data_IF_553074054781
#
_entry.id   IF_553074054781
#
_cell.length_a   1.000
_cell.length_b   1.000
_cell.length_c   1.000
_cell.angle_alpha   90.00
_cell.angle_beta   90.00
_cell.angle_gamma   90.00
#
_symmetry.space_group_name_H-M   'P 1'
#
loop_
_entity.id
_entity.type
_entity.pdbx_description
1 polymer ?
#
# COMPACT_ATOMS: atom_id res chain seq x y z
N UNK A 1 18.76 -0.11 -25.38
CA UNK A 1 19.09 1.01 -25.00
C UNK A 1 18.51 1.76 -24.04
N UNK A 2 19.66 2.44 -23.28
CA UNK A 2 19.53 3.00 -22.45
C UNK A 2 19.68 4.34 -22.71
N UNK A 3 18.32 4.92 -22.38
CA UNK A 3 18.27 6.40 -22.40
C UNK A 3 18.81 7.16 -21.43
N UNK A 4 19.37 8.06 -21.52
CA UNK A 4 20.40 9.07 -20.31
C UNK A 4 20.10 9.20 -19.53
N UNK A 5 19.76 9.45 -18.09
CA UNK A 5 18.59 9.68 -17.07
C UNK A 5 19.80 10.92 -16.28
N UNK A 6 19.47 12.11 -17.53
CA UNK A 6 20.19 13.47 -17.17
C UNK A 6 19.36 14.73 -17.28
N UNK A 7 18.82 15.24 -16.04
CA UNK A 7 18.15 16.15 -16.43
C UNK A 7 19.20 17.39 -16.42
N UNK A 8 18.91 18.22 -17.13
CA UNK A 8 19.53 19.50 -16.94
C UNK A 8 18.76 20.80 -16.60
N UNK A 9 19.13 21.88 -15.80
CA UNK A 9 18.38 23.04 -15.23
C UNK A 9 19.20 24.29 -15.40
N UNK A 10 18.30 25.01 -16.21
CA UNK A 10 19.11 26.39 -16.20
C UNK A 10 18.63 27.10 -15.19
N UNK A 11 19.57 27.85 -14.99
CA UNK A 11 19.51 29.07 -13.99
C UNK A 11 20.52 30.26 -14.02
N UNK A 12 19.81 31.67 -13.12
CA UNK A 12 20.45 32.47 -13.22
C UNK A 12 20.95 32.96 -11.77
N UNK A 13 22.08 33.65 -11.83
CA UNK A 13 22.51 34.34 -10.07
C UNK A 13 22.60 35.75 -9.87
N UNK A 14 21.31 36.41 -9.27
CA UNK A 14 21.43 37.59 -9.15
C UNK A 14 22.51 38.32 -8.65
N UNK A 15 22.97 39.64 -8.35
CA UNK A 15 23.80 40.05 -7.52
C UNK A 15 24.36 40.36 -6.21
N UNK A 16 22.67 40.13 -5.55
CA UNK A 16 22.50 39.62 -4.20
C UNK A 16 23.05 38.16 -3.54
N UNK A 17 23.57 37.59 -4.95
CA UNK A 17 23.40 35.70 -4.88
C UNK A 17 22.35 34.74 -4.80
N UNK A 18 21.41 35.31 -4.97
CA UNK A 18 20.02 34.81 -5.29
C UNK A 18 19.78 33.94 -6.48
N UNK A 19 19.30 32.26 -6.27
CA UNK A 19 19.38 31.56 -7.28
C UNK A 19 17.90 31.31 -7.99
N UNK A 20 17.78 31.48 -9.44
CA UNK A 20 16.24 31.27 -10.18
C UNK A 20 16.62 29.84 -11.02
N UNK A 21 15.23 29.27 -11.25
CA UNK A 21 15.48 29.17 -12.58
C UNK A 21 15.06 29.49 -13.47
N UNK A 22 15.13 29.43 -14.96
CA UNK A 22 15.15 30.41 -16.15
C UNK A 22 14.98 29.11 -16.97
N UNK A 23 13.77 29.48 -18.15
CA UNK A 23 14.02 29.21 -19.43
C UNK A 23 14.67 29.94 -20.31
N UNK A 24 15.26 29.31 -21.20
CA UNK A 24 15.92 29.38 -22.21
C UNK A 24 15.55 31.41 -23.19
N UNK A 25 14.12 30.94 -22.99
CA UNK A 25 13.59 31.99 -23.53
C UNK A 25 13.32 33.14 -22.76
N UNK A 26 13.16 33.18 -21.91
CA UNK A 26 13.29 34.59 -20.83
C UNK A 26 14.31 35.12 -20.15
N UNK A 27 15.56 34.74 -20.30
CA UNK A 27 16.64 35.16 -20.17
C UNK A 27 16.91 36.56 -20.65
N UNK A 28 17.01 36.60 -21.98
CA UNK A 28 17.17 38.04 -22.76
C UNK A 28 16.28 39.23 -21.79
N UNK A 29 15.32 38.61 -21.23
CA UNK A 29 13.75 39.89 -20.91
C UNK A 29 14.16 40.27 -19.40
N UNK A 30 14.58 38.74 -18.86
CA UNK A 30 14.94 38.58 -16.92
C UNK A 30 16.09 39.79 -16.70
N UNK A 31 17.42 39.57 -17.85
CA UNK A 31 18.92 40.13 -17.77
C UNK A 31 18.71 41.84 -17.03
N UNK A 32 17.76 42.76 -17.35
CA UNK A 32 17.28 43.48 -17.72
C UNK A 32 16.79 44.36 -16.25
N UNK A 33 16.18 43.01 -15.57
CA UNK A 33 15.61 43.03 -14.30
C UNK A 33 16.21 42.65 -13.08
N UNK A 34 18.13 42.32 -13.66
CA UNK A 34 18.77 41.95 -12.26
C UNK A 34 19.70 43.65 -11.91
N UNK A 35 19.50 44.29 -12.28
CA UNK A 35 19.48 45.25 -11.36
C UNK A 35 19.08 45.55 -9.87
N UNK A 36 20.28 46.04 -8.99
CA UNK A 36 20.28 46.27 -7.58
C UNK A 36 18.58 46.14 -7.41
N UNK A 37 17.94 47.33 -7.88
CA UNK A 37 17.12 47.94 -7.42
C UNK A 37 15.60 47.32 -7.93
N UNK A 38 16.14 46.29 -9.04
CA UNK A 38 14.80 45.91 -10.00
C UNK A 38 14.64 43.89 -9.60
N UNK A 39 15.35 43.85 -8.20
CA UNK A 39 15.59 42.51 -8.78
C UNK A 39 14.32 41.75 -6.88
N UNK A 40 13.53 42.29 -6.42
CA UNK A 40 13.05 42.52 -5.49
C UNK A 40 11.32 41.50 -6.91
N UNK A 41 11.38 41.87 -8.05
CA UNK A 41 10.61 41.89 -9.37
C UNK A 41 10.78 40.39 -9.36
N UNK A 42 11.72 39.74 -8.92
CA UNK A 42 12.67 38.60 -9.94
C UNK A 42 12.11 37.40 -8.84
N UNK A 43 10.93 37.35 -8.03
CA UNK A 43 10.76 36.54 -6.47
C UNK A 43 9.09 35.98 -6.58
N UNK A 44 8.58 36.81 -6.97
CA UNK A 44 7.06 36.76 -7.76
C UNK A 44 7.16 35.82 -8.67
N UNK A 45 7.96 36.31 -10.06
CA UNK A 45 8.07 35.83 -11.29
C UNK A 45 8.84 34.81 -11.43
N UNK A 46 9.96 34.04 -10.77
CA UNK A 46 11.16 33.45 -10.65
C UNK A 46 10.36 32.41 -10.00
N UNK A 47 10.79 31.09 -10.26
CA UNK A 47 10.40 29.83 -9.32
C UNK A 47 12.57 30.12 -8.51
N UNK A 48 12.86 29.57 -7.39
CA UNK A 48 14.04 29.36 -7.13
C UNK A 48 14.28 28.24 -7.30
N UNK A 49 15.21 28.11 -7.55
CA UNK A 49 15.91 27.04 -7.99
C UNK A 49 16.33 25.70 -7.27
N UNK A 50 16.03 25.85 -5.94
CA UNK A 50 16.00 24.65 -4.67
C UNK A 50 13.99 24.35 -5.05
N UNK A 51 13.38 24.88 -5.40
CA UNK A 51 11.93 24.63 -4.95
C UNK A 51 12.15 23.61 -6.77
N UNK A 52 12.23 24.06 -8.16
CA UNK A 52 13.08 23.19 -9.29
C UNK A 52 13.34 22.24 -9.12
N UNK A 53 14.55 21.62 -7.99
CA UNK A 53 15.37 21.03 -7.66
C UNK A 53 14.19 19.97 -6.73
N UNK A 54 13.61 20.40 -5.82
CA UNK A 54 12.54 19.19 -4.58
C UNK A 54 11.41 18.98 -5.91
N UNK A 55 11.09 19.68 -6.60
CA UNK A 55 9.87 19.22 -7.87
C UNK A 55 10.38 18.35 -8.69
N UNK A 56 11.81 18.37 -9.00
CA UNK A 56 12.38 17.24 -10.05
C UNK A 56 12.49 15.74 -8.97
N UNK A 57 13.13 15.80 -7.85
CA UNK A 57 13.14 14.72 -7.17
C UNK A 57 12.02 13.88 -6.96
N UNK A 58 10.88 15.10 -6.28
CA UNK A 58 9.57 14.03 -6.28
C UNK A 58 9.05 13.29 -7.46
N UNK A 59 9.61 13.79 -8.85
CA UNK A 59 8.88 13.42 -9.90
C UNK A 59 9.85 11.98 -10.05
N UNK A 60 11.49 12.18 -9.89
CA UNK A 60 12.33 10.57 -10.34
C UNK A 60 11.78 9.68 -8.87
N UNK A 61 11.24 10.42 -7.69
CA UNK A 61 10.80 9.27 -6.52
C UNK A 61 9.66 8.66 -7.01
N UNK A 62 8.59 9.68 -7.26
CA UNK A 62 6.82 8.94 -7.90
C UNK A 62 7.30 7.74 -9.27
N UNK A 63 8.67 7.62 -10.15
CA UNK A 63 8.68 7.16 -11.04
C UNK A 63 9.37 5.66 -10.70
N UNK A 64 10.38 6.27 -10.14
CA UNK A 64 10.85 5.11 -8.79
C UNK A 64 10.43 4.16 -8.37
N UNK A 65 9.41 4.65 -7.41
CA UNK A 65 8.16 4.12 -6.88
C UNK A 65 7.53 3.31 -7.84
N UNK A 66 7.06 3.82 -8.27
CA UNK A 66 5.90 3.18 -9.52
C UNK A 66 6.68 1.80 -9.98
N UNK A 67 8.05 2.08 -10.76
CA UNK A 67 8.71 0.71 -11.15
C UNK A 67 8.86 -0.04 -10.30
N UNK A 68 9.15 0.49 -9.31
CA UNK A 68 9.45 -0.67 -8.10
C UNK A 68 8.35 -1.52 -7.37
N UNK A 69 7.27 -1.09 -7.54
CA UNK A 69 5.92 -1.72 -7.20
C UNK A 69 5.80 -2.47 -8.38
N UNK A 70 5.33 -2.77 -9.51
CA UNK A 70 5.44 -3.18 -10.64
C UNK A 70 6.61 -4.78 -10.55
N UNK A 71 7.47 -4.14 -10.16
CA UNK A 71 8.80 -4.98 -9.99
C UNK A 71 8.16 -6.04 -8.77
N UNK A 72 7.59 -5.24 -8.25
CA UNK A 72 7.21 -6.76 -7.30
C UNK A 72 6.24 -7.64 -7.15
N UNK A 73 4.88 -6.92 -8.20
CA UNK A 73 3.90 -7.37 -8.27
C UNK A 73 4.23 -8.59 -9.45
N UNK A 74 5.01 -8.08 -10.43
CA UNK A 74 5.47 -8.74 -11.50
C UNK A 74 6.33 -10.57 -10.52
N UNK A 75 7.09 -10.06 -9.69
CA UNK A 75 7.66 -11.28 -8.86
C UNK A 75 6.95 -11.81 -8.44
N UNK A 76 6.17 -11.25 -7.53
CA UNK A 76 4.59 -12.16 -6.76
C UNK A 76 4.26 -13.03 -7.75
N UNK A 77 3.92 -12.43 -8.58
CA UNK A 77 2.93 -13.10 -9.75
C UNK A 77 3.98 -14.40 -10.61
N UNK A 78 5.52 -14.07 -10.58
CA UNK A 78 6.09 -15.00 -11.44
C UNK A 78 6.21 -16.02 -10.10
N UNK A 79 6.42 -16.05 -9.24
CA UNK A 79 6.34 -16.73 -7.71
C UNK A 79 5.21 -17.93 -7.08
N UNK A 80 4.05 -16.81 -7.67
CA UNK A 80 2.84 -18.28 -7.67
C UNK A 80 2.77 -19.25 -9.10
N UNK A 81 3.28 -18.34 -9.98
CA UNK A 81 3.24 -19.59 -11.48
C UNK A 81 4.32 -20.92 -11.39
N UNK A 82 5.40 -19.86 -10.79
CA UNK A 82 6.89 -21.29 -10.49
C UNK A 82 6.69 -22.60 -9.37
N UNK A 83 6.05 -21.86 -8.31
CA UNK A 83 6.03 -22.44 -7.11
C UNK A 83 4.84 -22.69 -6.47
N UNK A 84 4.79 -23.39 -5.43
CA UNK A 84 3.66 -23.94 -4.55
C UNK A 84 4.11 -24.45 -3.27
N UNK A 85 3.45 -24.52 -2.55
CA UNK A 85 3.74 -24.87 -0.78
C UNK A 85 4.69 -24.17 -0.69
N UNK A 86 5.12 -25.36 0.17
CA UNK A 86 6.60 -24.16 0.94
C UNK A 86 7.80 -23.26 -0.12
N UNK A 87 8.10 -24.25 -1.01
CA UNK A 87 8.87 -23.48 -1.87
C UNK A 87 8.43 -21.63 -2.19
N UNK A 88 7.10 -21.76 -2.70
CA UNK A 88 6.00 -20.46 -2.65
C UNK A 88 6.38 -19.75 -1.65
N UNK A 89 6.25 -20.25 -0.37
CA UNK A 89 6.20 -19.83 1.32
C UNK A 89 7.76 -18.69 1.02
N UNK A 90 8.45 -19.59 1.34
CA UNK A 90 9.68 -19.24 1.10
C UNK A 90 10.05 -17.82 0.17
N UNK A 91 9.81 -18.29 -1.16
CA UNK A 91 9.78 -17.50 -2.04
C UNK A 91 8.65 -15.68 -1.68
N UNK A 92 7.81 -15.85 -1.24
CA UNK A 92 7.23 -14.76 -0.77
C UNK A 92 7.86 -14.19 0.24
N UNK A 93 8.39 -14.68 1.62
CA UNK A 93 9.46 -14.64 2.85
C UNK A 93 10.33 -13.60 1.91
N UNK A 94 11.39 -13.98 1.04
CA UNK A 94 12.27 -13.31 0.31
C UNK A 94 11.71 -11.98 -0.28
N UNK A 95 10.39 -11.95 -1.43
CA UNK A 95 9.61 -11.03 -1.46
C UNK A 95 9.48 -9.87 -0.78
N UNK A 96 8.75 -9.77 0.57
CA UNK A 96 8.60 -9.56 1.56
C UNK A 96 9.50 -9.04 2.05
N UNK A 97 10.84 -9.46 2.25
CA UNK A 97 12.11 -8.59 2.72
C UNK A 97 12.65 -7.47 2.13
N UNK A 98 12.47 -7.64 0.97
CA UNK A 98 12.69 -6.56 -0.29
C UNK A 98 11.58 -5.20 -0.31
N UNK A 99 10.33 -5.74 0.72
CA UNK A 99 9.45 -4.20 0.89
C UNK A 99 10.11 -3.69 2.46
N UNK A 100 10.99 -2.86 2.16
CA UNK A 100 11.30 -2.11 4.09
C UNK A 100 11.11 -0.90 3.36
N UNK A 101 10.70 -0.30 2.42
CA UNK A 101 9.94 1.05 2.29
C UNK A 101 8.62 0.88 2.37
N UNK A 102 7.80 2.11 3.34
CA UNK A 102 6.99 1.77 3.39
C UNK A 102 6.00 2.82 2.23
N UNK A 103 7.08 3.60 1.39
CA UNK A 103 6.56 4.18 0.02
C UNK A 103 5.85 3.38 -1.09
N UNK A 104 6.54 2.29 -1.35
CA UNK A 104 6.24 1.18 -1.99
C UNK A 104 5.06 0.42 -1.72
N UNK A 105 4.78 0.00 -0.37
CA UNK A 105 3.43 -0.77 0.63
C UNK A 105 2.09 0.14 -0.51
N UNK A 106 1.22 -1.05 -1.60
CA UNK A 106 0.07 -0.21 -2.17
C UNK A 106 -0.75 -1.51 -1.73
N UNK A 107 -2.12 -0.93 -1.98
CA UNK A 107 -3.76 -1.76 -1.78
C UNK A 107 -3.32 -3.21 -2.53
N UNK A 108 -3.00 -3.01 -4.40
CA UNK A 108 -2.46 -4.20 -4.98
C UNK A 108 -1.11 -5.37 -4.78
N UNK A 109 -0.14 -4.18 -3.75
CA UNK A 109 0.58 -5.03 -3.22
C UNK A 109 0.58 -6.06 -2.16
N UNK A 110 -0.59 -5.77 -1.39
CA UNK A 110 -1.42 -6.14 -0.49
C UNK A 110 -2.17 -7.47 -0.67
N UNK A 111 -3.23 -6.83 -1.44
CA UNK A 111 -3.73 -7.94 -2.13
C UNK A 111 -3.32 -9.10 -2.81
N UNK A 112 -2.32 -8.87 -3.46
CA UNK A 112 -1.65 -10.52 -4.06
C UNK A 112 -0.90 -10.92 -3.23
N UNK A 113 -0.52 -10.42 -2.11
CA UNK A 113 0.47 -10.82 -1.00
C UNK A 113 -0.44 -11.95 -0.27
N UNK A 114 -2.08 -11.47 0.22
CA UNK A 114 -2.99 -11.85 0.77
C UNK A 114 -3.50 -13.24 -0.29
N UNK A 115 -3.65 -13.21 -0.93
CA UNK A 115 -3.97 -14.26 -2.67
C UNK A 115 -2.75 -15.10 -2.62
N UNK A 116 -2.04 -14.72 -2.72
CA UNK A 116 -0.65 -15.24 -2.04
C UNK A 116 -0.36 -16.56 -1.33
N UNK A 117 -0.42 -16.06 0.07
CA UNK A 117 -0.20 -16.75 0.95
C UNK A 117 -2.10 -17.89 1.16
N UNK A 118 -2.89 -17.46 0.30
CA UNK A 118 -3.88 -18.17 0.94
C UNK A 118 -3.94 -19.05 0.04
N UNK A 119 -3.73 -19.18 -1.08
CA UNK A 119 -3.10 -20.13 -2.21
C UNK A 119 -2.22 -21.40 -1.23
N UNK A 120 -1.68 -20.69 -0.21
CA UNK A 120 -0.76 -21.99 0.24
C UNK A 120 -1.61 -22.47 1.48
N UNK A 121 -2.74 -21.63 2.12
CA UNK A 121 -2.79 -21.93 3.31
C UNK A 121 -2.43 -21.44 4.40
N UNK A 122 -1.26 -20.45 4.29
CA UNK A 122 -0.39 -19.84 5.49
C UNK A 122 -0.92 -18.83 6.07
N UNK A 123 -2.06 -18.89 6.67
CA UNK A 123 -3.03 -18.15 7.52
C UNK A 123 -2.59 -17.23 8.60
N UNK A 124 -0.89 -17.60 8.83
CA UNK A 124 -0.56 -17.34 10.24
C UNK A 124 0.56 -15.75 9.33
N UNK A 125 0.61 -16.29 8.22
CA UNK A 125 1.36 -15.02 7.24
C UNK A 125 0.78 -14.03 7.23
N UNK A 126 -0.77 -14.11 7.10
CA UNK A 126 -1.49 -13.30 6.35
C UNK A 126 -2.13 -12.34 7.93
N UNK A 127 -2.41 -13.04 8.74
CA UNK A 127 -2.63 -12.23 10.29
C UNK A 127 -1.22 -11.67 10.35
N UNK A 128 -0.12 -11.96 10.01
CA UNK A 128 1.07 -11.23 10.64
C UNK A 128 1.41 -10.02 9.92
N UNK A 129 0.67 -9.89 8.42
CA UNK A 129 1.29 -9.15 7.50
C UNK A 129 -0.05 -7.91 7.75
N UNK A 130 -1.52 -8.11 7.95
CA UNK A 130 -2.53 -6.91 8.36
C UNK A 130 -1.83 -6.73 9.77
N UNK A 131 -1.65 -7.39 10.87
CA UNK A 131 -1.44 -7.20 11.98
C UNK A 131 -0.07 -5.78 11.88
N UNK A 132 0.88 -6.17 11.27
CA UNK A 132 2.29 -5.33 10.77
C UNK A 132 1.40 -4.39 10.43
N UNK A 133 0.31 -4.77 9.12
CA UNK A 133 -0.08 -2.80 8.58
C UNK A 133 -0.60 -2.14 9.75
N UNK A 134 -1.29 -2.64 10.72
CA UNK A 134 -1.55 -1.97 11.95
C UNK A 134 -1.04 -0.98 12.89
N UNK A 135 -0.25 -1.64 12.83
CA UNK A 135 1.15 -0.89 13.49
C UNK A 135 2.01 0.70 12.84
N UNK A 136 1.57 0.22 11.65
CA UNK A 136 2.35 1.55 10.71
C UNK A 136 1.27 3.01 11.15
N UNK A 137 2.15 3.70 11.53
CA UNK A 137 1.23 5.04 11.91
C UNK A 137 0.67 5.82 10.71
N UNK A 138 1.25 6.03 9.81
CA UNK A 138 0.79 6.33 8.53
C UNK A 138 0.01 5.37 7.18
N UNK A 139 -0.44 3.94 7.84
CA UNK A 139 -1.25 2.90 6.63
C UNK A 139 -2.29 3.09 7.10
N UNK A 140 -3.54 3.78 5.68
CA UNK A 140 -4.63 3.39 6.01
C UNK A 140 -4.83 1.45 5.54
N UNK A 141 -4.00 0.80 4.78
CA UNK A 141 -4.41 -0.19 3.96
C UNK A 141 -5.17 -1.63 4.87
N UNK A 142 -4.17 -1.43 5.99
CA UNK A 142 -5.52 -2.13 7.11
C UNK A 142 -7.22 -1.55 7.52
N UNK A 143 -7.61 -0.61 7.05
CA UNK A 143 -8.57 -0.33 7.27
C UNK A 143 -9.24 -0.87 5.83
N UNK A 144 -8.99 -1.04 4.43
CA UNK A 144 -9.46 -1.50 3.23
C UNK A 144 -10.80 -3.25 3.54
N UNK A 145 -11.97 -2.84 3.38
CA UNK A 145 -12.46 -3.48 3.19
C UNK A 145 -12.39 -5.14 2.74
N UNK A 146 -11.46 -4.90 1.50
CA UNK A 146 -11.23 -6.33 1.39
C UNK A 146 -9.59 -6.73 2.01
N UNK A 147 -9.01 -6.40 2.74
CA UNK A 147 -8.05 -6.46 3.12
C UNK A 147 -8.66 -7.04 5.15
N UNK A 148 -9.43 -6.23 5.60
CA UNK A 148 -10.21 -7.04 6.63
C UNK A 148 -11.11 -8.10 6.19
N UNK A 149 -11.33 -8.43 5.27
CA UNK A 149 -12.22 -9.62 4.71
C UNK A 149 -11.35 -10.77 5.11
N UNK A 150 -9.87 -10.70 4.32
CA UNK A 150 -8.73 -11.67 4.16
C UNK A 150 -8.49 -11.94 5.46
N UNK A 151 -8.21 -10.62 6.16
CA UNK A 151 -7.54 -10.59 7.81
C UNK A 151 -8.36 -11.79 8.76
N UNK A 152 -9.99 -11.32 8.80
CA UNK A 152 -10.80 -12.36 9.22
C UNK A 152 -11.24 -13.63 9.16
N UNK A 153 -11.09 -13.60 7.80
CA UNK A 153 -11.07 -14.94 6.96
C UNK A 153 -9.66 -16.32 7.68
N UNK A 154 -8.36 -15.19 7.39
CA UNK A 154 -7.44 -15.73 8.04
C UNK A 154 -7.08 -16.35 9.73
N UNK A 155 -8.17 -15.66 10.50
CA UNK A 155 -8.23 -15.21 11.62
C UNK A 155 -9.14 -16.88 12.04
N UNK A 156 -10.02 -16.97 11.51
CA UNK A 156 -10.85 -18.03 11.36
C UNK A 156 -10.32 -19.61 10.86
N UNK A 157 -9.45 -19.61 10.01
CA UNK A 157 -8.83 -20.66 9.62
C UNK A 157 -7.77 -21.34 10.18
N UNK A 158 -7.03 -19.87 11.20
CA UNK A 158 -5.94 -20.70 12.28
C UNK A 158 -5.93 -20.75 13.40
N UNK A 159 -7.57 -20.29 13.70
CA UNK A 159 -7.97 -21.17 14.90
C UNK A 159 -6.97 -20.67 16.25
N UNK A 160 -6.34 -20.25 16.37
CA UNK A 160 -5.35 -19.85 17.59
C UNK A 160 -7.09 -18.83 18.94
N UNK A 161 -6.54 -19.48 19.87
CA UNK A 161 -7.28 -18.54 20.50
C UNK A 161 -7.76 -17.25 20.64
N UNK A 162 -9.02 -16.58 20.53
CA UNK A 162 -9.28 -15.50 20.32
C UNK A 162 -9.66 -14.82 19.14
N UNK A 163 -9.37 -15.83 18.01
CA UNK A 163 -8.91 -15.33 16.46
C UNK A 163 -10.55 -15.45 16.09
N UNK A 164 -11.52 -16.16 16.57
CA UNK A 164 -12.52 -16.29 16.18
C UNK A 164 -13.70 -15.10 16.26
N UNK A 165 -13.26 -14.67 17.65
CA UNK A 165 -14.52 -13.72 18.17
C UNK A 165 -13.91 -12.48 17.50
N UNK A 166 -12.47 -12.13 17.94
CA UNK A 166 -11.89 -11.20 16.65
C UNK A 166 -12.25 -10.97 15.36
N UNK A 167 -12.30 -12.28 14.37
CA UNK A 167 -12.84 -12.54 13.40
C UNK A 167 -14.18 -12.04 13.05
N UNK A 168 -15.18 -12.14 13.96
CA UNK A 168 -16.69 -11.82 14.09
C UNK A 168 -16.58 -10.52 14.47
N UNK A 169 -15.86 -9.51 15.28
CA UNK A 169 -16.11 -8.34 15.89
C UNK A 169 -15.74 -7.59 14.49
N UNK A 170 -14.66 -7.84 13.61
CA UNK A 170 -14.23 -7.08 12.53
C UNK A 170 -15.80 -7.58 11.63
N UNK A 171 -15.99 -8.52 11.42
CA UNK A 171 -17.21 -8.87 10.19
C UNK A 171 -18.86 -8.16 10.49
N UNK A 172 -18.71 -8.08 11.86
CA UNK A 172 -19.96 -7.53 12.27
C UNK A 172 -20.29 -6.34 11.86
N UNK A 173 -18.95 -5.45 12.76
CA UNK A 173 -18.52 -4.01 12.43
C UNK A 173 -18.75 -3.76 10.76
N UNK A 174 -17.81 -4.57 9.96
CA UNK A 174 -18.14 -4.27 8.58
C UNK A 174 -19.89 -4.66 7.55
N UNK A 175 -20.89 -5.30 8.63
CA UNK A 175 -21.61 -5.16 8.09
C UNK A 175 -23.03 -3.80 8.95
N UNK A 176 -22.71 -3.87 10.26
CA UNK A 176 -23.32 -2.48 10.81
C UNK A 176 -22.51 -0.98 9.69
N UNK A 177 -21.58 -0.66 9.33
CA UNK A 177 -21.46 0.30 9.12
C UNK A 177 -21.39 0.69 8.13
N UNK A 178 -21.74 -0.08 6.78
CA UNK A 178 -22.00 -0.13 5.54
C UNK A 178 -23.74 -0.13 5.15
N UNK A 179 -23.88 0.61 4.40
CA UNK A 179 -25.41 0.77 3.68
C UNK A 179 -25.81 -0.36 2.92
N UNK A 180 -24.63 -0.55 2.31
CA UNK A 180 -24.48 -1.96 1.12
C UNK A 180 -23.04 -2.88 1.07
N UNK A 181 -23.58 -4.27 1.65
CA UNK A 181 -22.34 -5.03 1.80
C UNK A 181 -22.46 -6.18 0.71
N UNK A 182 -21.66 -6.59 0.36
CA UNK A 182 -21.16 -7.65 -0.49
C UNK A 182 -21.39 -8.93 0.15
N UNK A 183 -22.26 -9.66 -0.46
CA UNK A 183 -22.71 -10.85 -0.28
C UNK A 183 -21.91 -12.34 0.79
N UNK A 184 -20.62 -12.08 -0.02
CA UNK A 184 -19.41 -12.87 0.64
C UNK A 184 -19.04 -12.54 2.58
N UNK A 185 -19.44 -10.92 2.66
CA UNK A 185 -19.51 -10.72 4.28
C UNK A 185 -20.05 -11.53 5.02
N UNK A 186 -21.33 -11.24 4.42
CA UNK A 186 -22.21 -12.11 5.68
C UNK A 186 -22.18 -13.53 5.22
N UNK A 187 -21.94 -14.23 4.12
CA UNK A 187 -21.44 -15.57 4.45
C UNK A 187 -20.36 -16.28 4.89
N UNK A 188 -19.44 -14.79 5.07
CA UNK A 188 -18.11 -15.07 6.18
C UNK A 188 -18.26 -15.40 7.63
N UNK A 189 -18.95 -14.31 7.52
CA UNK A 189 -19.98 -14.42 9.05
C UNK A 189 -20.13 -15.82 9.49
N UNK A 190 -21.61 -16.57 8.96
CA UNK A 190 -22.50 -17.27 8.99
C UNK A 190 -21.07 -18.39 8.75
N UNK A 191 -20.46 -18.54 7.86
CA UNK A 191 -18.86 -19.64 8.22
C UNK A 191 -18.43 -19.28 9.29
N UNK A 192 -17.99 -18.77 10.16
CA UNK A 192 -17.25 -18.33 11.10
C UNK A 192 -18.21 -18.87 12.45
N UNK A 193 -19.14 -18.68 12.53
CA UNK A 193 -19.84 -19.75 13.32
C UNK A 193 -20.69 -20.91 13.02
N UNK A 194 -20.72 -21.63 11.74
CA UNK A 194 -20.27 -22.81 11.33
C UNK A 194 -19.61 -23.35 11.39
N UNK A 195 -18.04 -23.14 11.17
CA UNK A 195 -16.75 -23.30 11.88
C UNK A 195 -16.71 -24.17 13.53
N UNK A 196 -17.18 -22.69 14.38
CA UNK A 196 -16.80 -22.67 15.37
C UNK A 196 -18.21 -24.12 15.96
N UNK A 197 -19.00 -24.29 15.12
CA UNK A 197 -20.14 -25.67 15.57
C UNK A 197 -19.34 -26.72 15.18
N UNK A 198 -18.85 -27.33 13.69
CA UNK A 198 -18.24 -27.98 13.53
C UNK A 198 -17.01 -28.26 14.51
N UNK A 199 -15.97 -27.36 14.70
CA UNK A 199 -15.16 -27.75 15.74
C UNK A 199 -15.42 -28.43 17.16
N UNK A 200 -16.60 -27.45 17.22
CA UNK A 200 -17.12 -28.09 19.30
C UNK A 200 -17.74 -29.34 19.10
N UNK A 201 -17.35 -29.68 18.21
CA UNK A 201 -18.37 -31.47 17.72
C UNK A 201 -19.34 -31.31 17.88
N UNK A 202 -20.35 -30.47 17.05
CA UNK A 202 -21.48 -30.42 17.42
C UNK A 202 -22.37 -30.12 18.55
N UNK A 203 -21.51 -29.19 19.24
CA UNK A 203 -21.77 -29.14 20.77
C UNK A 203 -22.26 -27.56 21.20
N UNK A 204 -21.90 -26.89 20.32
CA UNK A 204 -22.03 -25.14 20.09
C UNK A 204 -23.41 -25.03 19.51
N UNK A 205 -24.82 -25.34 19.91
CA UNK A 205 -26.53 -24.82 19.63
C UNK A 205 -26.19 -23.49 18.85
N UNK A 206 -25.33 -22.61 20.05
CA UNK A 206 -25.86 -21.10 20.01
C UNK A 206 -25.04 -20.77 18.50
N UNK A 207 -23.61 -21.03 18.26
CA UNK A 207 -22.78 -20.71 17.14
C UNK A 207 -23.60 -21.56 15.67
N UNK A 208 -24.63 -22.65 16.02
CA UNK A 208 -25.34 -23.18 14.85
C UNK A 208 -26.56 -22.27 14.11
N UNK A 209 -27.16 -21.86 15.65
CA UNK A 209 -28.54 -20.87 15.45
C UNK A 209 -28.34 -19.56 14.53
N UNK A 210 -27.05 -19.10 15.40
CA UNK A 210 -26.42 -17.93 14.30
C UNK A 210 -25.95 -17.96 13.11
N UNK A 211 -24.97 -19.12 12.81
CA UNK A 211 -25.17 -19.60 11.70
C UNK A 211 -25.98 -19.60 10.27
N UNK A 212 -27.68 -19.86 11.03
CA UNK A 212 -28.77 -19.90 10.26
C UNK A 212 -28.79 -18.83 10.07
N UNK A 213 -28.89 -18.16 10.77
CA UNK A 213 -29.55 -16.32 10.85
C UNK A 213 -28.54 -15.50 9.36
N UNK A 214 -27.15 -15.97 9.49
CA UNK A 214 -26.53 -15.17 8.48
C UNK A 214 -26.75 -16.37 7.20
#
# INVERSE_FOLDING_TARGET
MCTANYTFVPYMITPHNKVFCCEGSLMKGLTELMQPNLELLLGPICLPLVDRFIQILKIAQASSCQYFREAILNDIRRARNHYSGKELADELTRIRQRIDNIEVLSPDIIVNLLLSYRDIQDYDSIVKLVETLERLPTSDLSALLHVKFHYAFALNRRKHPGDREKALEIMLLMVQHEDQVASDVYCLVGRIYKDTFLDSNFTDEKSRDNGILW
#
